data_IF_712630342460
#
_entry.id   IF_712630342460
#
_cell.length_a   1.000
_cell.length_b   1.000
_cell.length_c   1.000
_cell.angle_alpha   90.00
_cell.angle_beta   90.00
_cell.angle_gamma   90.00
#
_symmetry.space_group_name_H-M   'P 1'
#
loop_
_entity.id
_entity.type
_entity.pdbx_description
1 polymer ?
#
# COMPACT_ATOMS: atom_id res chain seq x y z
N UNK A 1 3.01 33.15 0.06
CA UNK A 1 3.73 32.27 0.49
C UNK A 1 3.37 30.66 0.51
N UNK A 2 2.03 30.56 0.73
CA UNK A 2 1.35 29.27 0.01
C UNK A 2 1.60 28.73 -1.61
N UNK A 3 1.71 30.23 -2.52
CA UNK A 3 1.88 29.70 -3.51
C UNK A 3 3.29 28.51 -4.46
N UNK A 4 4.00 28.84 -3.50
CA UNK A 4 5.25 27.92 -3.58
C UNK A 4 5.15 26.30 -3.77
N UNK A 5 4.47 25.67 -2.49
CA UNK A 5 3.74 24.76 -2.13
C UNK A 5 2.98 24.64 -3.57
N UNK A 6 1.85 25.03 -3.81
CA UNK A 6 0.88 24.58 -4.50
C UNK A 6 1.76 25.13 -6.03
N UNK A 7 2.53 25.20 -6.51
CA UNK A 7 3.20 25.87 -7.93
C UNK A 7 4.45 24.99 -8.01
N UNK A 8 5.25 24.40 -7.27
CA UNK A 8 6.37 24.11 -7.11
C UNK A 8 6.62 23.25 -6.03
N UNK A 9 6.50 22.15 -5.85
CA UNK A 9 6.60 21.58 -4.50
C UNK A 9 8.22 20.71 -3.94
N UNK A 10 8.70 20.95 -5.25
CA UNK A 10 10.25 20.27 -5.20
C UNK A 10 11.02 21.62 -4.92
N UNK A 11 10.83 23.10 -5.31
CA UNK A 11 11.67 23.91 -4.69
C UNK A 11 11.52 24.34 -3.33
N UNK A 12 10.08 23.95 -3.02
CA UNK A 12 9.16 25.10 -1.77
C UNK A 12 10.34 23.48 -0.72
N UNK A 13 10.31 22.16 -0.76
CA UNK A 13 10.71 21.68 -0.35
C UNK A 13 12.07 21.41 0.01
N UNK A 14 12.96 22.05 -1.30
CA UNK A 14 14.13 22.64 -0.82
C UNK A 14 14.47 23.26 0.07
N UNK A 15 13.72 24.68 -0.14
CA UNK A 15 13.72 25.77 0.53
C UNK A 15 13.40 25.57 2.33
N UNK A 16 12.31 25.10 2.22
CA UNK A 16 11.90 24.12 3.69
C UNK A 16 13.05 23.61 4.15
N UNK A 17 13.55 22.64 3.82
CA UNK A 17 14.42 21.81 4.26
C UNK A 17 15.95 22.48 4.69
N UNK A 18 15.79 23.19 3.48
CA UNK A 18 17.44 24.13 3.86
C UNK A 18 17.19 25.03 5.64
N UNK A 19 15.81 25.81 5.30
CA UNK A 19 15.82 26.78 6.71
C UNK A 19 15.54 25.51 7.76
N UNK A 20 15.24 24.63 7.86
CA UNK A 20 15.03 23.75 8.59
C UNK A 20 16.41 23.45 9.56
N UNK A 21 17.01 22.64 8.36
CA UNK A 21 18.44 22.43 9.02
C UNK A 21 19.50 23.48 9.40
N UNK A 22 18.88 25.06 8.80
CA UNK A 22 19.85 26.26 9.60
C UNK A 22 19.41 26.03 10.78
N UNK A 23 18.32 25.97 11.18
CA UNK A 23 17.92 26.22 12.80
C UNK A 23 18.64 25.33 13.56
N UNK A 24 18.31 23.62 12.60
CA UNK A 24 19.02 23.01 13.63
C UNK A 24 19.83 23.07 14.06
N UNK A 25 21.17 23.72 13.16
CA UNK A 25 22.38 24.13 13.39
C UNK A 25 22.97 25.46 14.31
N UNK A 26 21.36 25.93 15.02
CA UNK A 26 21.60 27.27 15.58
C UNK A 26 21.45 28.38 15.15
N UNK A 27 21.47 28.23 13.64
CA UNK A 27 21.33 29.55 12.65
C UNK A 27 19.92 30.61 13.13
N UNK A 28 20.47 31.88 13.03
CA UNK A 28 19.08 32.37 13.12
C UNK A 28 18.18 32.32 11.80
N UNK A 29 16.92 32.18 11.64
CA UNK A 29 15.72 31.88 10.32
C UNK A 29 14.96 32.83 10.90
N UNK A 30 14.27 33.28 9.50
CA UNK A 30 13.36 34.09 9.39
C UNK A 30 11.88 32.98 9.84
N UNK A 31 11.63 32.80 10.77
CA UNK A 31 10.24 32.13 10.99
C UNK A 31 9.36 32.26 10.47
N UNK A 32 8.97 33.74 9.70
CA UNK A 32 7.84 33.72 8.88
C UNK A 32 8.25 33.15 7.50
N UNK A 33 8.97 32.36 7.35
CA UNK A 33 9.86 31.70 5.89
C UNK A 33 9.49 30.70 6.25
N UNK A 34 9.60 30.07 7.43
CA UNK A 34 8.67 28.49 7.76
C UNK A 34 7.33 28.09 6.94
N UNK A 35 6.93 27.29 6.49
CA UNK A 35 6.08 27.07 6.15
C UNK A 35 4.96 25.61 7.22
N UNK A 36 5.24 25.97 7.88
CA UNK A 36 4.69 24.80 9.25
C UNK A 36 3.62 24.21 9.06
N UNK A 37 2.43 24.83 8.08
CA UNK A 37 1.41 24.24 8.25
C UNK A 37 1.93 22.90 7.10
N UNK A 38 2.35 23.39 5.69
CA UNK A 38 2.48 22.72 4.54
C UNK A 38 3.79 21.52 5.62
N UNK A 39 4.79 21.68 6.05
CA UNK A 39 5.70 20.72 6.41
C UNK A 39 4.89 19.91 7.37
N UNK A 40 3.83 20.32 8.02
CA UNK A 40 3.12 19.01 9.31
C UNK A 40 2.16 18.01 8.57
N UNK A 41 2.20 18.95 7.53
CA UNK A 41 1.05 17.71 6.29
C UNK A 41 2.19 16.96 5.76
N UNK A 42 3.05 17.77 5.15
CA UNK A 42 3.87 16.60 3.86
C UNK A 42 4.83 15.01 5.36
N UNK A 43 4.87 15.60 6.58
CA UNK A 43 5.17 14.54 7.30
C UNK A 43 4.20 13.46 7.47
N UNK A 44 2.73 14.30 7.96
CA UNK A 44 1.83 13.65 7.97
C UNK A 44 1.55 12.49 6.63
N UNK A 45 1.76 13.36 5.41
CA UNK A 45 1.53 12.45 4.24
C UNK A 45 2.77 11.30 4.05
N UNK A 46 3.72 11.51 4.50
CA UNK A 46 4.55 9.85 4.73
C UNK A 46 3.87 9.05 5.11
N UNK A 47 3.54 8.92 6.77
CA UNK A 47 2.93 7.55 6.96
C UNK A 47 1.29 7.70 6.51
N UNK A 48 0.53 7.97 5.83
CA UNK A 48 -0.11 8.03 4.84
C UNK A 48 0.01 7.45 3.72
N UNK A 49 1.00 7.55 3.28
CA UNK A 49 1.59 7.08 1.76
C UNK A 49 2.08 5.17 2.31
N UNK A 50 2.70 5.14 3.28
CA UNK A 50 3.04 4.23 3.32
C UNK A 50 2.04 3.24 3.63
N UNK A 51 0.75 3.73 4.65
CA UNK A 51 0.17 2.46 5.00
C UNK A 51 -1.10 2.31 3.66
N UNK A 52 -1.22 3.41 2.76
CA UNK A 52 -1.99 2.94 1.50
C UNK A 52 -1.18 2.23 0.67
N UNK A 53 0.52 2.50 0.41
CA UNK A 53 0.99 1.41 -0.08
C UNK A 53 0.98 -0.22 0.69
N UNK A 54 1.02 -0.44 1.55
CA UNK A 54 0.79 -1.49 2.33
C UNK A 54 -0.34 -2.26 2.14
N UNK A 55 -1.65 -1.46 1.92
CA UNK A 55 -3.17 -2.16 1.61
C UNK A 55 -3.16 -2.51 -0.01
N UNK A 56 -2.37 -1.67 -0.68
CA UNK A 56 -2.54 -1.53 -2.06
C UNK A 56 -1.95 -2.83 -2.29
N UNK A 57 -0.29 -3.33 -1.56
CA UNK A 57 -0.01 -4.62 -1.53
C UNK A 57 -0.76 -6.23 -1.22
N UNK A 58 -1.16 -5.78 -0.39
CA UNK A 58 -1.91 -6.55 0.62
C UNK A 58 -3.44 -7.08 0.06
N UNK A 59 -4.00 -6.50 -0.72
CA UNK A 59 -4.84 -5.85 -2.24
C UNK A 59 -4.53 -7.05 -3.16
N UNK A 60 -3.43 -6.90 -3.77
CA UNK A 60 -2.95 -7.60 -4.98
C UNK A 60 -2.53 -9.35 -4.57
N UNK A 61 -2.15 -9.57 -3.17
CA UNK A 61 -2.17 -11.03 -2.78
C UNK A 61 -3.07 -11.03 -2.65
N UNK A 62 -4.11 -10.95 -1.99
CA UNK A 62 -5.82 -11.55 -1.89
C UNK A 62 -6.46 -11.52 -3.08
N UNK A 63 -6.58 -10.59 -3.81
CA UNK A 63 -6.61 -10.86 -5.01
C UNK A 63 -6.68 -11.85 -6.41
N UNK A 64 -4.93 -12.44 -5.78
CA UNK A 64 -4.21 -13.26 -6.64
C UNK A 64 -4.19 -14.60 -6.16
N UNK A 65 -4.37 -15.03 -4.70
CA UNK A 65 -5.06 -15.95 -3.69
C UNK A 65 -6.39 -16.78 -3.87
N UNK A 66 -7.14 -15.47 -4.26
CA UNK A 66 -8.63 -15.41 -4.75
C UNK A 66 -8.60 -16.20 -6.21
N UNK A 67 -8.18 -15.79 -7.11
CA UNK A 67 -7.75 -16.42 -8.27
C UNK A 67 -7.26 -18.16 -8.71
N UNK A 68 -6.11 -18.24 -7.27
CA UNK A 68 -5.82 -19.53 -7.70
C UNK A 68 -6.36 -20.34 -7.11
N UNK A 69 -7.53 -20.02 -5.83
CA UNK A 69 -8.57 -20.55 -5.58
C UNK A 69 -9.51 -20.73 -6.57
N UNK A 70 -10.19 -20.10 -7.04
CA UNK A 70 -11.45 -19.77 -7.66
C UNK A 70 -11.61 -19.87 -8.80
N UNK A 71 -10.25 -19.41 -10.29
CA UNK A 71 -10.34 -19.86 -11.33
C UNK A 71 -9.97 -21.28 -12.07
N UNK A 72 -10.60 -22.03 -12.98
CA UNK A 72 -10.59 -23.50 -13.32
C UNK A 72 -9.47 -22.98 -14.25
N UNK A 73 -8.59 -21.80 -15.02
CA UNK A 73 -7.49 -21.64 -15.59
C UNK A 73 -6.47 -22.37 -15.16
N UNK A 74 -5.49 -22.80 -15.93
CA UNK A 74 -4.71 -23.55 -15.52
C UNK A 74 -3.23 -22.28 -15.99
N UNK A 75 -2.98 -22.04 -17.16
CA UNK A 75 -2.18 -21.05 -18.00
C UNK A 75 -1.48 -19.98 -16.94
N UNK A 76 -2.14 -19.10 -16.55
CA UNK A 76 -1.93 -17.90 -15.85
C UNK A 76 -1.29 -18.23 -14.38
N UNK A 77 -1.68 -19.78 -13.86
CA UNK A 77 -1.38 -20.09 -12.09
C UNK A 77 0.27 -19.38 -11.91
N UNK A 78 0.87 -19.87 -12.80
CA UNK A 78 2.62 -19.44 -12.68
C UNK A 78 2.57 -17.98 -12.05
N UNK A 79 2.33 -16.83 -12.80
CA UNK A 79 2.04 -15.88 -13.08
C UNK A 79 1.69 -15.09 -11.55
N UNK A 80 0.23 -15.58 -11.23
CA UNK A 80 -0.69 -15.14 -10.13
C UNK A 80 0.63 -15.49 -9.09
N UNK A 81 1.13 -16.96 -9.22
CA UNK A 81 1.92 -17.31 -8.15
C UNK A 81 3.35 -16.39 -7.31
N UNK A 82 3.73 -15.79 -8.98
CA UNK A 82 5.26 -14.80 -8.94
C UNK A 82 4.49 -13.52 -8.44
N UNK A 83 3.84 -13.03 -8.78
CA UNK A 83 2.69 -11.71 -8.19
C UNK A 83 2.67 -12.09 -6.52
N UNK A 84 2.29 -13.07 -6.00
CA UNK A 84 1.76 -12.86 -4.57
C UNK A 84 3.34 -13.27 -4.56
N UNK A 85 4.35 -13.94 -4.40
CA UNK A 85 5.53 -13.85 -4.01
C UNK A 85 6.39 -12.22 -4.36
N UNK A 86 6.26 -11.52 -5.51
CA UNK A 86 6.78 -10.70 -5.22
C UNK A 86 6.36 -9.27 -4.68
N UNK A 87 4.87 -9.55 -4.61
CA UNK A 87 4.29 -8.60 -3.06
C UNK A 87 4.40 -8.64 -1.78
N UNK A 88 4.95 -10.22 -1.95
CA UNK A 88 4.88 -10.48 -0.29
C UNK A 88 6.12 -9.96 0.05
N UNK A 89 7.17 -9.75 -1.05
CA UNK A 89 8.72 -9.30 -0.88
C UNK A 89 8.45 -7.88 -0.12
N UNK A 90 7.81 -7.15 -1.15
CA UNK A 90 7.67 -5.56 -1.05
C UNK A 90 6.89 -5.58 0.21
N UNK A 91 5.74 -5.79 0.95
CA UNK A 91 5.44 -6.36 2.47
C UNK A 91 6.04 -6.55 3.11
N UNK A 92 7.09 -7.33 3.06
CA UNK A 92 8.00 -7.71 4.25
C UNK A 92 8.81 -6.36 4.15
N UNK A 93 9.43 -5.89 3.30
CA UNK A 93 10.37 -4.70 3.19
C UNK A 93 9.64 -3.17 3.68
N UNK A 94 8.45 -3.30 3.11
CA UNK A 94 7.50 -2.16 3.73
C UNK A 94 7.57 -2.04 5.55
N UNK A 95 7.59 -3.25 5.77
CA UNK A 95 7.03 -3.84 7.33
C UNK A 95 8.39 -3.66 8.17
N UNK A 96 9.52 -3.92 7.67
CA UNK A 96 10.73 -3.55 7.71
C UNK A 96 10.92 -2.00 8.20
N UNK A 97 10.66 -1.15 7.27
CA UNK A 97 11.09 0.26 7.17
C UNK A 97 9.55 1.26 8.02
N UNK A 98 8.58 0.51 8.61
CA UNK A 98 7.60 0.86 9.42
C UNK A 98 7.04 -0.24 9.97
N UNK A 99 7.50 -0.81 11.18
CA UNK A 99 7.15 -2.05 11.69
C UNK A 99 5.81 -1.72 12.83
N UNK A 100 5.68 -0.10 12.92
CA UNK A 100 4.18 0.10 13.18
C UNK A 100 2.88 -0.26 12.82
N UNK A 101 3.29 -0.55 11.04
CA UNK A 101 2.38 -1.13 10.55
C UNK A 101 1.82 -2.61 10.36
N UNK A 102 2.56 -3.14 11.65
CA UNK A 102 2.34 -4.49 11.88
C UNK A 102 0.29 -4.34 12.18
N UNK A 103 0.43 -3.62 13.15
CA UNK A 103 -0.59 -3.79 13.85
C UNK A 103 -2.07 -3.49 13.47
N UNK A 104 -1.72 -3.12 11.97
CA UNK A 104 -2.65 -2.56 11.16
C UNK A 104 -3.48 -3.30 10.18
N UNK A 105 -2.17 -4.82 9.88
CA UNK A 105 -2.71 -5.87 8.76
C UNK A 105 -3.83 -6.56 8.88
N UNK A 106 -4.08 -6.62 10.53
CA UNK A 106 -6.06 -7.42 9.94
C UNK A 106 -6.64 -6.53 10.12
N UNK A 107 -6.88 -5.46 10.18
CA UNK A 107 -7.65 -4.37 9.27
C UNK A 107 -7.92 -4.19 7.91
N UNK A 108 -6.55 -4.01 7.40
CA UNK A 108 -6.46 -4.03 5.68
C UNK A 108 -6.57 -5.32 5.44
N UNK A 109 -6.74 -6.29 6.12
CA UNK A 109 -6.90 -7.57 5.08
C UNK A 109 -8.76 -7.38 5.20
N UNK A 110 -9.14 -7.48 5.96
CA UNK A 110 -10.62 -7.68 6.42
C UNK A 110 -11.19 -6.41 5.31
N UNK A 111 -10.85 -5.25 4.87
CA UNK A 111 -11.37 -3.96 4.41
C UNK A 111 -11.03 -4.82 2.66
N UNK A 112 -9.79 -4.99 2.50
CA UNK A 112 -9.57 -5.86 0.91
C UNK A 112 -10.17 -6.47 0.26
N UNK A 113 -10.67 -7.31 1.50
CA UNK A 113 -11.35 -8.84 1.26
C UNK A 113 -12.55 -8.28 0.11
N UNK A 114 -13.16 -7.85 0.71
CA UNK A 114 -14.99 -7.57 -0.13
C UNK A 114 -14.16 -6.97 -1.18
N UNK A 115 -13.09 -6.35 -1.46
CA UNK A 115 -12.73 -5.46 -2.93
C UNK A 115 -12.47 -6.47 -3.90
N UNK A 116 -11.47 -7.81 -3.39
CA UNK A 116 -11.13 -8.76 -3.79
C UNK A 116 -12.36 -9.40 -4.31
N UNK A 117 -13.10 -9.62 -3.66
CA UNK A 117 -13.83 -10.41 -4.51
C UNK A 117 -14.48 -9.90 -5.30
N UNK A 118 -15.07 -8.64 -5.32
CA UNK A 118 -15.58 -8.22 -6.39
C UNK A 118 -15.15 -7.95 -7.39
N UNK A 119 -13.40 -7.63 -7.68
CA UNK A 119 -12.36 -7.62 -8.73
C UNK A 119 -12.32 -8.79 -9.52
N UNK A 120 -12.21 -10.23 -8.53
CA UNK A 120 -12.37 -11.46 -8.89
C UNK A 120 -13.08 -11.82 -9.69
N UNK A 121 -14.70 -11.70 -8.89
CA UNK A 121 -16.15 -11.40 -9.89
C UNK A 121 -15.41 -11.31 -11.43
N UNK A 122 -15.37 -9.97 -11.52
CA UNK A 122 -15.32 -9.06 -12.82
C UNK A 122 -14.14 -9.99 -13.49
N UNK A 123 -12.74 -10.33 -13.04
CA UNK A 123 -11.48 -11.12 -13.66
C UNK A 123 -12.61 -12.51 -14.09
N UNK A 124 -12.94 -12.89 -13.44
CA UNK A 124 -13.25 -14.29 -13.84
C UNK A 124 -14.30 -14.13 -14.52
N UNK A 125 -15.84 -13.37 -14.98
CA UNK A 125 -16.57 -13.36 -15.60
C UNK A 125 -16.18 -12.62 -17.34
N UNK A 126 -14.99 -11.27 -17.18
CA UNK A 126 -14.40 -11.17 -18.24
C UNK A 126 -13.43 -12.03 -18.95
N UNK A 127 -13.27 -13.84 -18.24
CA UNK A 127 -12.04 -14.59 -19.41
C UNK A 127 -13.54 -15.85 -19.33
N UNK A 128 -14.98 -15.51 -19.21
CA UNK A 128 -16.10 -16.52 -19.57
C UNK A 128 -15.65 -18.05 -18.12
N UNK A 129 -15.38 -17.64 -17.26
CA UNK A 129 -14.71 -18.50 -16.20
C UNK A 129 -16.17 -18.55 -15.09
N UNK A 130 -16.23 -19.68 -14.40
CA UNK A 130 -17.10 -20.18 -13.41
C UNK A 130 -16.15 -20.35 -11.98
N UNK A 131 -16.58 -20.20 -11.18
CA UNK A 131 -15.71 -20.54 -9.71
C UNK A 131 -15.72 -21.64 -9.16
N UNK A 132 -14.30 -21.93 -9.51
CA UNK A 132 -14.54 -23.33 -8.49
C UNK A 132 -15.18 -23.42 -7.07
N UNK A 133 -15.01 -22.27 -6.17
CA UNK A 133 -15.59 -21.80 -4.78
C UNK A 133 -16.54 -20.75 -4.84
N UNK A 134 -17.25 -20.49 -3.77
CA UNK A 134 -17.77 -19.46 -3.71
C UNK A 134 -17.02 -18.51 -2.99
N UNK A 135 -16.88 -17.21 -3.71
CA UNK A 135 -15.91 -16.41 -3.37
C UNK A 135 -16.53 -15.64 -2.04
N UNK A 136 -17.87 -15.65 -1.76
CA UNK A 136 -18.48 -15.05 -0.44
C UNK A 136 -17.73 -16.23 0.69
N UNK A 137 -17.36 -17.10 0.43
CA UNK A 137 -17.23 -18.11 1.63
C UNK A 137 -15.54 -18.10 1.58
N UNK A 138 -14.62 -17.19 0.84
CA UNK A 138 -13.13 -17.40 1.17
C UNK A 138 -12.85 -15.91 2.17
N UNK A 139 -12.18 -16.60 2.91
CA UNK A 139 -11.77 -15.86 4.08
C UNK A 139 -9.97 -16.13 4.54
N UNK A 140 -9.34 -15.21 4.46
CA UNK A 140 -7.52 -15.13 4.24
C UNK A 140 -7.17 -14.65 6.10
N UNK A 141 -6.93 -15.64 7.26
CA UNK A 141 -5.71 -15.17 7.97
C UNK A 141 -4.31 -14.41 7.33
N UNK A 142 -4.11 -13.81 8.45
CA UNK A 142 -2.69 -12.89 8.21
C UNK A 142 -1.68 -13.65 7.71
N UNK A 143 -1.30 -15.12 8.20
CA UNK A 143 -0.18 -15.43 7.83
C UNK A 143 -0.23 -16.11 6.65
N UNK A 144 -2.01 -16.37 6.04
CA UNK A 144 -2.20 -16.86 5.23
C UNK A 144 -1.96 -15.81 3.83
N UNK A 145 -2.12 -14.32 4.28
CA UNK A 145 -1.60 -13.60 3.37
C UNK A 145 -0.21 -12.69 3.57
N UNK A 146 0.88 -13.47 4.38
CA UNK A 146 1.62 -12.38 4.95
C UNK A 146 3.13 -13.66 4.70
N UNK A 147 1.95 -14.92 4.86
CA UNK A 147 3.57 -15.59 4.81
C UNK A 147 3.74 -16.30 3.84
N UNK A 148 3.65 -17.60 3.99
CA UNK A 148 4.33 -18.44 2.38
C UNK A 148 3.46 -19.74 1.94
N UNK A 149 1.82 -19.23 2.17
CA UNK A 149 0.51 -20.15 2.04
C UNK A 149 0.35 -20.03 0.84
N UNK A 150 0.09 -21.09 -0.18
CA UNK A 150 -0.56 -20.70 -1.41
C UNK A 150 -1.69 -21.66 -1.66
N UNK A 151 -3.24 -21.49 -2.13
CA UNK A 151 -4.03 -22.52 -2.01
C UNK A 151 -3.80 -23.58 -3.20
#
# INVERSE_FOLDING_TARGET
MSDLYDTDIVLWSERQSGLLRRRAAGELVNEAELDWSNIAEEIESLGKNQARELASRIAAVILHLMKLQASPASDPRAGWRDTVQEQRDEIERLLGDAPTLRGRTPAIIARELERARRRARTALADHDEQPRVDLDTIVYTDDEVLGDWLP
#
